data_IF_100540453947
#
_entry.id   IF_100540453947
#
_cell.length_a   1.000
_cell.length_b   1.000
_cell.length_c   1.000
_cell.angle_alpha   90.00
_cell.angle_beta   90.00
_cell.angle_gamma   90.00
#
_symmetry.space_group_name_H-M   'P 1'
#
loop_
_entity.id
_entity.type
_entity.pdbx_description
1 polymer ?
#
# COMPACT_ATOMS: atom_id res chain seq x y z
N UNK A 1 -4.00 -35.24 -29.03
CA UNK A 1 -5.25 -34.82 -27.82
C UNK A 1 -4.74 -33.46 -28.06
N UNK A 2 -6.01 -32.70 -28.64
CA UNK A 2 -6.44 -31.28 -29.09
C UNK A 2 -7.16 -30.75 -27.55
N UNK A 3 -6.50 -30.17 -26.97
CA UNK A 3 -7.21 -29.63 -25.86
C UNK A 3 -8.61 -29.09 -25.94
N UNK A 4 -9.35 -29.04 -25.36
CA UNK A 4 -10.55 -28.91 -25.50
C UNK A 4 -10.61 -27.22 -25.41
N UNK A 5 -10.67 -26.67 -26.23
CA UNK A 5 -11.22 -24.94 -25.94
C UNK A 5 -11.77 -24.61 -25.09
N UNK A 6 -11.37 -23.70 -23.68
CA UNK A 6 -12.00 -23.21 -23.05
C UNK A 6 -13.73 -22.99 -23.28
N UNK A 7 -15.03 -23.78 -22.77
CA UNK A 7 -16.16 -23.58 -22.78
C UNK A 7 -16.79 -22.12 -22.85
N UNK A 8 -17.31 -21.27 -23.03
CA UNK A 8 -18.14 -19.96 -22.77
C UNK A 8 -18.47 -20.15 -21.28
N UNK A 9 -18.97 -20.62 -20.78
CA UNK A 9 -19.51 -21.00 -19.35
C UNK A 9 -17.98 -21.31 -18.35
N UNK A 10 -16.86 -21.73 -18.59
CA UNK A 10 -15.84 -21.71 -17.95
C UNK A 10 -14.94 -20.22 -18.02
N UNK A 11 -15.05 -19.61 -19.12
CA UNK A 11 -14.63 -18.11 -19.25
C UNK A 11 -15.28 -17.52 -18.73
N UNK A 12 -16.55 -17.36 -18.38
CA UNK A 12 -17.19 -16.40 -17.80
C UNK A 12 -16.60 -16.73 -16.27
N UNK A 13 -16.81 -17.93 -15.71
CA UNK A 13 -16.44 -17.81 -14.27
C UNK A 13 -15.20 -17.60 -14.12
N UNK A 14 -14.00 -17.97 -14.86
CA UNK A 14 -12.75 -17.31 -14.67
C UNK A 14 -12.48 -15.79 -14.63
N UNK A 15 -13.65 -14.82 -15.21
CA UNK A 15 -13.79 -13.38 -15.42
C UNK A 15 -14.14 -13.26 -14.22
N UNK A 16 -15.36 -14.02 -13.35
CA UNK A 16 -16.06 -13.85 -12.16
C UNK A 16 -14.97 -13.87 -11.18
N UNK A 17 -14.12 -14.53 -11.23
CA UNK A 17 -13.11 -15.16 -10.24
C UNK A 17 -12.18 -14.53 -9.91
N UNK A 18 -11.59 -13.43 -11.37
CA UNK A 18 -10.65 -12.22 -10.88
C UNK A 18 -11.07 -10.76 -10.94
N UNK A 19 -12.22 -10.89 -11.37
CA UNK A 19 -13.01 -9.44 -11.02
C UNK A 19 -12.55 -8.87 -9.12
N UNK A 20 -12.71 -9.65 -8.25
CA UNK A 20 -12.60 -8.90 -6.58
C UNK A 20 -10.41 -8.59 -7.00
N UNK A 21 -9.63 -9.41 -7.43
CA UNK A 21 -8.57 -9.03 -7.46
C UNK A 21 -7.78 -8.05 -8.40
N UNK A 22 -8.94 -7.81 -9.44
CA UNK A 22 -8.43 -6.84 -10.24
C UNK A 22 -9.14 -5.14 -9.80
N UNK A 23 -10.25 -5.36 -8.88
CA UNK A 23 -10.66 -4.15 -7.85
C UNK A 23 -9.91 -4.04 -6.79
N UNK A 24 -8.76 -5.08 -6.46
CA UNK A 24 -8.15 -4.89 -5.32
C UNK A 24 -6.77 -4.27 -5.96
N UNK A 25 -6.65 -4.81 -7.12
CA UNK A 25 -5.25 -3.89 -7.64
C UNK A 25 -5.38 -2.46 -8.17
N UNK A 26 -6.23 -1.83 -8.74
CA UNK A 26 -7.17 -0.59 -8.56
C UNK A 26 -7.34 0.16 -7.50
N UNK A 27 -8.01 -0.71 -6.33
CA UNK A 27 -7.51 0.23 -4.95
C UNK A 27 -6.13 0.02 -4.60
N UNK A 28 -5.53 -0.52 -4.70
CA UNK A 28 -3.84 -0.68 -4.47
C UNK A 28 -3.45 0.64 -5.07
N UNK A 29 -3.17 0.90 -6.13
CA UNK A 29 -2.61 1.52 -7.15
C UNK A 29 -3.16 3.43 -6.84
N UNK A 30 -4.45 3.22 -6.23
CA UNK A 30 -4.56 4.56 -5.83
C UNK A 30 -4.30 4.92 -4.74
N UNK A 31 -4.13 3.71 -3.48
CA UNK A 31 -3.61 3.89 -2.38
C UNK A 31 -2.41 3.81 -1.97
N UNK A 32 -1.82 3.23 -3.45
CA UNK A 32 0.25 4.00 -3.13
C UNK A 32 0.54 5.53 -3.93
N UNK A 33 -0.33 5.65 -4.77
CA UNK A 33 -0.36 7.22 -4.72
C UNK A 33 -0.77 8.09 -3.96
N UNK A 34 -1.76 8.14 -3.23
CA UNK A 34 -1.76 8.65 -1.53
C UNK A 34 -0.70 8.59 -0.44
N UNK A 35 -0.14 7.43 -0.77
CA UNK A 35 0.97 7.15 0.08
C UNK A 35 2.21 8.15 -0.47
N UNK A 36 2.12 7.99 -1.50
CA UNK A 36 3.66 8.73 -2.31
C UNK A 36 3.11 10.36 -2.13
N UNK A 37 2.34 10.61 -2.68
CA UNK A 37 1.88 12.41 -1.66
C UNK A 37 1.93 12.16 -0.31
N UNK A 38 1.47 11.63 0.16
CA UNK A 38 2.38 11.93 1.92
C UNK A 38 3.63 12.14 1.90
N UNK A 39 4.26 10.58 1.35
CA UNK A 39 5.71 10.93 1.58
C UNK A 39 6.75 11.77 1.34
N UNK A 40 6.09 12.55 -0.29
CA UNK A 40 6.63 13.38 -0.91
C UNK A 40 6.50 14.74 0.86
N UNK A 41 5.39 15.14 1.15
CA UNK A 41 5.27 16.16 1.96
C UNK A 41 6.16 16.43 3.04
N UNK A 42 6.46 15.08 3.74
CA UNK A 42 6.97 14.81 4.93
C UNK A 42 8.62 14.89 4.58
N UNK A 43 8.99 14.63 3.18
CA UNK A 43 10.20 14.91 2.54
C UNK A 43 11.03 16.68 2.45
N UNK A 44 9.83 17.00 1.92
CA UNK A 44 10.27 18.48 1.37
C UNK A 44 9.76 19.48 3.08
N UNK A 45 9.02 18.75 3.73
CA UNK A 45 9.09 19.51 5.38
C UNK A 45 10.44 19.34 6.42
N UNK A 46 10.96 17.92 5.64
CA UNK A 46 11.99 17.85 6.34
C UNK A 46 13.40 18.78 5.80
N UNK A 47 13.63 18.93 4.49
CA UNK A 47 14.16 19.33 3.71
C UNK A 47 14.44 20.72 3.96
N UNK A 48 13.10 21.43 3.95
CA UNK A 48 12.77 22.78 4.42
C UNK A 48 13.09 23.25 5.72
N UNK A 49 13.50 22.33 7.09
CA UNK A 49 14.00 22.02 7.92
C UNK A 49 15.27 21.83 7.76
N UNK A 50 15.87 20.89 7.34
CA UNK A 50 17.30 21.41 7.28
C UNK A 50 18.70 22.31 6.61
N UNK A 51 17.96 23.37 5.46
CA UNK A 51 17.86 24.22 5.17
C UNK A 51 18.05 25.32 5.87
N UNK A 52 17.51 25.63 6.90
CA UNK A 52 17.50 25.97 8.29
C UNK A 52 18.88 26.50 8.86
N UNK A 53 19.61 27.53 8.75
CA UNK A 53 21.10 27.43 8.92
C UNK A 53 20.81 27.35 10.99
N UNK A 54 22.32 26.92 11.40
CA UNK A 54 22.51 26.60 12.89
C UNK A 54 22.39 28.06 13.70
N UNK A 55 22.21 29.30 13.46
CA UNK A 55 22.69 30.59 13.87
C UNK A 55 21.48 31.05 14.42
N UNK A 56 20.47 30.45 14.16
CA UNK A 56 18.70 31.35 14.66
C UNK A 56 18.25 30.50 15.90
N UNK A 57 18.37 30.94 17.11
CA UNK A 57 17.70 30.81 18.22
C UNK A 57 16.57 30.45 18.52
N UNK A 58 15.90 30.92 17.54
CA UNK A 58 14.35 31.10 17.19
C UNK A 58 14.01 29.96 16.13
N UNK A 59 14.93 29.06 15.70
CA UNK A 59 14.54 27.82 14.88
C UNK A 59 15.01 26.84 15.41
N UNK A 60 15.78 26.73 16.54
CA UNK A 60 16.23 25.75 17.34
C UNK A 60 14.94 24.85 17.61
N UNK A 61 13.72 25.54 17.96
CA UNK A 61 12.29 24.07 18.17
C UNK A 61 11.87 23.92 17.12
N UNK A 62 11.84 24.29 16.02
CA UNK A 62 11.78 23.75 14.73
C UNK A 62 12.28 22.44 14.26
N UNK A 63 14.05 22.45 14.82
CA UNK A 63 14.83 21.04 14.78
C UNK A 63 14.72 19.95 15.42
N UNK A 64 13.43 20.08 16.74
CA UNK A 64 13.18 19.45 17.72
C UNK A 64 12.45 18.30 16.89
N UNK A 65 11.51 19.22 15.47
CA UNK A 65 10.42 18.06 14.80
C UNK A 65 10.80 16.85 14.03
N UNK A 66 12.49 17.19 13.65
CA UNK A 66 13.04 16.30 12.50
C UNK A 66 13.00 14.54 13.21
N UNK A 67 13.30 14.09 14.71
CA UNK A 67 12.88 12.96 14.78
C UNK A 67 11.56 12.54 14.43
N UNK A 68 10.74 13.26 15.07
CA UNK A 68 9.24 12.57 14.59
C UNK A 68 8.84 12.69 13.42
N UNK A 69 9.46 13.73 12.56
CA UNK A 69 9.35 13.37 10.59
C UNK A 69 10.15 11.84 10.04
N UNK A 70 11.05 12.05 10.70
CA UNK A 70 11.75 10.43 10.47
C UNK A 70 11.10 9.29 10.80
N UNK A 71 9.67 9.49 11.75
CA UNK A 71 9.46 8.01 12.27
C UNK A 71 8.00 7.89 11.13
N UNK A 72 7.17 9.50 10.88
CA UNK A 72 6.52 9.17 9.97
C UNK A 72 6.65 9.15 8.68
N UNK A 73 8.22 9.10 8.12
CA UNK A 73 8.36 9.16 6.65
C UNK A 73 9.25 7.27 6.67
N UNK A 74 9.15 6.43 7.80
CA UNK A 74 9.74 5.29 8.59
C UNK A 74 8.49 4.67 8.00
N UNK A 75 7.35 5.05 8.81
CA UNK A 75 5.83 4.10 8.70
C UNK A 75 5.11 4.03 7.50
N UNK A 76 5.54 5.60 6.81
CA UNK A 76 4.56 5.79 4.91
C UNK A 76 5.66 4.74 4.31
N UNK A 77 6.97 4.58 4.95
CA UNK A 77 7.85 3.83 3.84
C UNK A 77 7.39 2.12 3.92
N UNK A 78 6.84 2.03 5.22
CA UNK A 78 6.47 0.50 5.57
C UNK A 78 5.43 -0.03 5.12
N UNK A 79 3.97 1.20 4.61
CA UNK A 79 2.99 1.06 4.53
C UNK A 79 3.25 1.05 2.43
N UNK A 80 3.94 1.82 2.06
CA UNK A 80 4.10 1.68 0.83
C UNK A 80 4.80 0.31 0.24
N UNK A 81 6.02 0.25 0.91
CA UNK A 81 6.45 -1.78 0.74
C UNK A 81 5.33 -2.73 0.83
N UNK A 82 4.52 -2.48 2.15
CA UNK A 82 3.35 -3.78 2.18
C UNK A 82 2.53 -3.36 0.81
N UNK A 83 2.08 -2.72 0.87
CA UNK A 83 0.99 -2.48 -0.52
C UNK A 83 1.84 -2.48 -1.71
N UNK A 84 3.23 -2.43 -1.98
CA UNK A 84 3.72 -3.00 -3.13
C UNK A 84 3.78 -4.45 -2.93
N UNK A 85 4.03 -5.22 -1.83
CA UNK A 85 3.83 -6.16 -2.01
C UNK A 85 2.42 -6.86 -2.03
N UNK A 86 1.06 -6.71 -1.38
CA UNK A 86 -0.21 -7.17 -1.70
C UNK A 86 -0.22 -6.78 -3.13
N UNK A 87 0.36 -5.90 -3.67
CA UNK A 87 -0.20 -5.58 -5.49
C UNK A 87 0.47 -6.91 -6.27
N UNK A 88 1.77 -7.23 -5.82
CA UNK A 88 2.73 -8.36 -6.18
C UNK A 88 1.90 -9.46 -6.51
N UNK A 89 1.49 -10.09 -5.01
CA UNK A 89 0.42 -11.02 -4.65
C UNK A 89 -0.62 -11.35 -5.37
N UNK A 90 -1.26 -10.13 -5.51
CA UNK A 90 -2.61 -9.67 -6.11
C UNK A 90 -2.53 -10.40 -7.85
N UNK A 91 -1.41 -10.04 -8.25
CA UNK A 91 -0.87 -10.15 -9.27
C UNK A 91 -0.65 -11.57 -9.66
N UNK A 92 -0.04 -11.95 -8.93
CA UNK A 92 0.29 -13.71 -9.16
C UNK A 92 -0.73 -14.40 -8.98
N UNK A 93 -1.75 -14.20 -8.04
CA UNK A 93 -3.31 -14.39 -8.03
C UNK A 93 -4.14 -14.42 -8.92
N UNK A 94 -3.98 -13.58 -9.74
CA UNK A 94 -4.38 -13.30 -11.56
C UNK A 94 -4.00 -14.13 -12.19
N UNK A 95 -2.78 -14.08 -12.71
CA UNK A 95 -2.05 -15.18 -13.15
C UNK A 95 -2.24 -16.54 -13.26
N UNK A 96 -1.63 -17.28 -11.29
CA UNK A 96 -2.53 -18.55 -11.27
C UNK A 96 -3.77 -18.68 -11.79
N UNK A 97 -4.53 -17.78 -11.47
CA UNK A 97 -6.29 -18.17 -11.90
C UNK A 97 -6.74 -18.57 -13.11
N UNK A 98 -5.72 -17.52 -14.13
CA UNK A 98 -5.64 -17.29 -15.21
C UNK A 98 -5.11 -18.59 -15.68
N UNK A 99 -3.87 -19.24 -15.34
CA UNK A 99 -3.66 -20.30 -16.01
C UNK A 99 -3.76 -21.51 -15.14
N UNK A 100 -4.52 -21.66 -14.17
CA UNK A 100 -5.47 -22.92 -13.47
C UNK A 100 -6.58 -23.25 -14.54
N UNK A 101 -7.44 -22.43 -15.23
CA UNK A 101 -8.16 -22.44 -16.07
C UNK A 101 -7.68 -23.09 -17.47
N UNK A 102 -7.00 -22.33 -17.82
CA UNK A 102 -6.38 -22.96 -19.16
C UNK A 102 -5.80 -24.50 -18.92
N UNK A 103 -5.06 -24.54 -18.21
CA UNK A 103 -4.15 -25.73 -17.82
C UNK A 103 -5.41 -27.21 -17.30
N UNK A 104 -6.28 -26.58 -17.17
CA UNK A 104 -7.91 -27.68 -16.13
C UNK A 104 -7.10 -28.01 -14.80
N UNK A 105 -6.00 -27.16 -14.34
CA UNK A 105 -6.09 -27.82 -13.04
C UNK A 105 -6.82 -26.72 -11.89
N UNK A 106 -7.19 -27.68 -10.72
CA UNK A 106 -7.85 -27.60 -9.99
C UNK A 106 -7.25 -27.30 -8.49
N UNK A 107 -6.96 -26.15 -8.65
CA UNK A 107 -5.94 -25.08 -7.49
C UNK A 107 -6.89 -24.36 -6.79
N UNK A 108 -7.80 -24.22 -6.57
CA UNK A 108 -8.97 -23.40 -5.89
C UNK A 108 -8.52 -23.03 -4.38
N UNK A 109 -7.60 -23.72 -3.48
CA UNK A 109 -6.94 -23.83 -2.49
C UNK A 109 -6.03 -22.47 -2.53
N UNK A 110 -5.17 -22.33 -3.65
CA UNK A 110 -3.90 -21.57 -3.81
C UNK A 110 -4.32 -20.84 -4.04
N UNK A 111 -5.63 -19.96 -5.06
CA UNK A 111 -5.39 -18.55 -5.77
C UNK A 111 -6.74 -18.21 -4.21
N UNK A 112 -7.18 -18.93 -3.28
CA UNK A 112 -8.10 -18.88 -2.06
C UNK A 112 -6.80 -17.75 -0.66
N UNK A 113 -5.65 -18.82 -1.17
CA UNK A 113 -4.79 -18.79 0.18
C UNK A 113 -3.91 -17.23 -0.26
N UNK A 114 -3.65 -16.83 -1.85
CA UNK A 114 -3.19 -15.51 -2.11
C UNK A 114 -3.78 -14.20 -2.27
N UNK A 115 -5.18 -14.64 -2.50
CA UNK A 115 -5.99 -13.48 -1.67
C UNK A 115 -6.18 -12.96 -0.47
N UNK A 116 -6.05 -14.18 0.40
CA UNK A 116 -5.81 -13.71 1.80
C UNK A 116 -4.72 -13.30 2.19
N UNK A 117 -3.73 -13.45 1.71
CA UNK A 117 -2.23 -13.10 1.78
C UNK A 117 -2.34 -11.62 1.32
N UNK A 118 -2.82 -11.34 -0.10
CA UNK A 118 -2.58 -10.63 -0.29
C UNK A 118 -3.43 -9.20 0.56
N UNK A 119 -4.26 -9.49 1.23
CA UNK A 119 -5.66 -8.90 1.55
C UNK A 119 -4.51 -8.18 2.69
N UNK A 120 -3.84 -9.85 3.34
CA UNK A 120 -3.14 -9.30 4.88
C UNK A 120 -2.39 -8.17 5.04
N UNK A 121 -1.56 -8.10 3.59
CA UNK A 121 -0.63 -7.27 3.25
C UNK A 121 -1.21 -5.89 3.51
N UNK A 122 -2.31 -6.07 2.77
CA UNK A 122 -2.86 -4.50 2.49
C UNK A 122 -3.37 -3.92 3.43
N UNK A 123 -4.03 -4.88 4.80
CA UNK A 123 -4.71 -4.23 5.60
C UNK A 123 -3.58 -3.77 7.20
N UNK A 124 -2.31 -4.27 7.01
CA UNK A 124 -1.08 -4.32 6.99
C UNK A 124 -0.29 -2.79 7.20
N UNK A 125 -0.29 -2.59 5.57
CA UNK A 125 -0.23 -1.10 5.17
C UNK A 125 -1.17 -0.12 5.82
N UNK A 126 -2.50 -0.19 5.55
CA UNK A 126 -3.59 0.57 5.73
C UNK A 126 -3.11 0.96 7.49
N UNK A 127 -2.80 -0.54 8.06
CA UNK A 127 -2.37 -0.21 9.74
C UNK A 127 -1.52 1.21 9.84
N UNK A 128 -0.26 0.68 9.06
CA UNK A 128 0.84 1.62 9.30
C UNK A 128 0.55 3.13 8.58
N UNK A 129 -0.16 3.57 7.68
CA UNK A 129 -0.92 4.38 7.99
C UNK A 129 -1.81 5.24 8.52
N UNK A 130 -2.28 4.22 8.98
CA UNK A 130 -3.60 4.92 10.41
C UNK A 130 -2.47 5.49 11.70
N UNK A 131 -1.39 4.68 11.89
CA UNK A 131 -0.47 5.04 12.77
C UNK A 131 0.22 6.28 12.30
N UNK A 132 0.81 6.47 11.29
CA UNK A 132 1.17 7.63 10.71
C UNK A 132 0.08 8.45 11.30
N UNK A 133 -1.15 9.13 10.54
CA UNK A 133 -2.33 9.45 10.76
C UNK A 133 -1.96 9.91 12.13
N UNK A 134 -2.10 9.34 13.40
CA UNK A 134 -2.10 9.51 14.24
C UNK A 134 -1.46 10.30 14.81
N UNK A 135 -0.14 10.25 14.65
CA UNK A 135 1.27 10.62 14.75
C UNK A 135 1.13 12.48 14.40
N UNK A 136 0.59 12.25 12.81
CA UNK A 136 0.12 13.75 12.53
C UNK A 136 -0.59 14.74 13.25
N UNK A 137 -1.77 14.16 13.80
CA UNK A 137 -2.86 14.73 14.31
C UNK A 137 -2.26 14.79 15.69
N UNK A 138 -1.33 14.51 16.54
CA UNK A 138 -1.46 15.02 17.78
C UNK A 138 -0.34 16.25 17.91
N UNK A 139 0.20 16.53 16.39
CA UNK A 139 1.12 17.63 16.33
C UNK A 139 -0.02 19.04 16.11
N UNK A 140 -1.29 18.53 16.02
CA UNK A 140 -2.23 19.47 15.65
C UNK A 140 -2.68 20.31 17.21
N UNK A 141 -2.78 19.36 17.83
CA UNK A 141 -3.40 19.42 20.17
C UNK A 141 -2.52 20.24 20.56
N UNK A 142 -1.54 20.30 20.42
CA UNK A 142 -0.14 21.01 20.90
C UNK A 142 -0.14 22.72 20.65
N UNK A 143 -0.66 22.80 19.44
CA UNK A 143 -0.32 24.16 18.88
C UNK A 143 -1.98 24.92 18.53
N UNK A 144 -2.68 24.36 18.90
CA UNK A 144 -4.41 24.68 19.02
C UNK A 144 -4.46 25.39 20.82
N UNK A 145 -3.65 24.88 21.45
CA UNK A 145 -3.87 25.26 22.79
C UNK A 145 -3.13 26.62 23.56
N UNK A 146 -3.40 27.43 22.78
CA UNK A 146 -2.58 29.10 23.02
C UNK A 146 -3.77 30.00 22.58
#
# INVERSE_FOLDING_TARGET
MVPESPTVAHLSQVIHDVTAPAFLLGALAGFISLLMARMNRVIDRSQALNAIGDNDDVKGHLKSDIPRLKRRAALLNWAIFFSTISAIVASFLVIVSFASAYLSLQHEYVVGFLFILSIGFFVTSLLSLALETRIALHEFDHFGGK
#
